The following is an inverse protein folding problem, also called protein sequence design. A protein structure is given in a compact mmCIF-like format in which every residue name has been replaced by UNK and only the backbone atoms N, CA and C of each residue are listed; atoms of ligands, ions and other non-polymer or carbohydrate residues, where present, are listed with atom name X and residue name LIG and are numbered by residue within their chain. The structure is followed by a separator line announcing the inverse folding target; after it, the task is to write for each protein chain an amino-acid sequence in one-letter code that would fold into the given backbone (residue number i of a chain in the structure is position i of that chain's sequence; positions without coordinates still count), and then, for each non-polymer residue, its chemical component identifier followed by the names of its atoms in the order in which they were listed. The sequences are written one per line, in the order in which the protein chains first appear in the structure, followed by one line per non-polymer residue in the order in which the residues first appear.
data_IF_891210607114
#
_entry.id   IF_891210607114
#
_cell.length_a   1.000
_cell.length_b   1.000
_cell.length_c   1.000
_cell.angle_alpha   90.00
_cell.angle_beta   90.00
_cell.angle_gamma   90.00
#
_symmetry.space_group_name_H-M   'P 1'
#
loop_
_entity.id
_entity.type
_entity.pdbx_description
1 polymer ?
#
# COMPACT_ATOMS: atom_id res chain seq x y z
N UNK A 1 -69.53 10.64 7.75
CA UNK A 1 -68.51 11.31 7.07
C UNK A 1 -67.18 11.61 7.64
N UNK A 2 -66.84 10.94 8.16
CA UNK A 2 -65.03 10.41 9.21
C UNK A 2 -63.99 9.21 8.91
N UNK A 3 -64.80 8.60 7.53
CA UNK A 3 -63.97 7.73 7.46
C UNK A 3 -62.62 8.55 6.26
N UNK A 4 -62.77 9.44 5.55
CA UNK A 4 -61.82 10.02 4.67
C UNK A 4 -60.48 10.73 5.37
N UNK A 5 -60.79 10.86 6.62
CA UNK A 5 -59.40 11.71 7.16
C UNK A 5 -58.68 10.65 7.79
N UNK A 6 -59.00 9.31 8.36
CA UNK A 6 -57.48 8.60 8.43
C UNK A 6 -56.67 8.28 7.77
N UNK A 7 -57.44 7.58 6.55
CA UNK A 7 -56.69 7.38 5.12
C UNK A 7 -55.99 8.09 4.83
N UNK A 8 -56.35 9.61 4.72
CA UNK A 8 -55.07 10.45 3.94
C UNK A 8 -53.57 10.37 5.29
N UNK A 9 -54.16 10.59 6.46
CA UNK A 9 -53.22 10.58 7.63
C UNK A 9 -52.02 9.66 7.56
N UNK A 10 -52.75 8.43 7.38
CA UNK A 10 -52.08 6.80 6.92
C UNK A 10 -51.14 7.12 5.94
N UNK A 11 -51.38 7.60 4.99
CA UNK A 11 -50.49 7.68 3.54
C UNK A 11 -49.85 8.61 3.82
N UNK A 12 -49.94 9.95 3.95
CA UNK A 12 -49.16 10.91 4.36
C UNK A 12 -48.02 10.51 5.30
N UNK A 13 -48.32 9.55 6.22
CA UNK A 13 -47.07 8.91 7.01
C UNK A 13 -46.37 8.22 6.56
N UNK A 14 -46.85 7.36 6.03
CA UNK A 14 -46.24 6.18 4.95
C UNK A 14 -45.15 6.87 3.62
N UNK A 15 -46.23 7.87 3.14
CA UNK A 15 -45.09 8.35 2.24
C UNK A 15 -44.06 9.23 2.67
N UNK A 16 -44.03 9.89 3.96
CA UNK A 16 -43.25 10.71 4.73
C UNK A 16 -41.85 10.01 5.26
N UNK A 17 -42.26 8.63 5.63
CA UNK A 17 -41.41 7.93 6.33
C UNK A 17 -40.65 7.04 5.22
N UNK A 18 -41.37 6.66 4.37
CA UNK A 18 -40.51 6.05 3.00
C UNK A 18 -39.58 7.45 1.87
N UNK A 19 -39.89 8.35 2.44
CA UNK A 19 -39.12 9.39 1.77
C UNK A 19 -37.67 10.10 2.72
N UNK A 20 -37.92 9.91 3.81
CA UNK A 20 -37.04 10.33 4.70
C UNK A 20 -35.65 9.33 4.78
N UNK A 21 -34.83 10.00 4.51
CA UNK A 21 -33.55 9.39 4.36
C UNK A 21 -32.63 8.29 5.47
N UNK A 22 -33.29 6.98 5.46
CA UNK A 22 -33.21 6.23 6.87
C UNK A 22 -31.37 6.42 6.76
N UNK A 23 -31.23 6.35 8.27
CA UNK A 23 -29.57 6.74 8.83
C UNK A 23 -29.18 5.24 9.07
N UNK A 24 -27.69 4.56 7.97
CA UNK A 24 -27.21 3.69 8.21
C UNK A 24 -27.27 3.10 9.47
N UNK A 25 -27.37 2.00 9.63
CA UNK A 25 -26.91 1.01 10.87
C UNK A 25 -25.40 1.12 11.15
N UNK A 26 -24.55 0.92 12.22
CA UNK A 26 -23.17 0.96 12.44
C UNK A 26 -22.33 -0.01 11.08
N UNK A 27 -23.37 -1.29 11.18
CA UNK A 27 -22.52 -2.29 10.49
C UNK A 27 -22.84 -1.47 8.94
N UNK A 28 -23.56 -0.80 8.78
CA UNK A 28 -23.60 -0.25 6.76
C UNK A 28 -22.80 0.73 6.99
N UNK A 29 -22.52 1.42 8.06
CA UNK A 29 -21.44 2.30 8.01
C UNK A 29 -19.99 1.70 7.86
N UNK A 30 -20.03 0.97 8.99
CA UNK A 30 -18.61 0.33 8.73
C UNK A 30 -18.08 -0.44 6.91
N UNK A 31 -19.25 -1.05 6.58
CA UNK A 31 -19.40 -1.35 5.58
C UNK A 31 -18.95 -0.48 3.87
N UNK A 32 -19.51 0.83 4.30
CA UNK A 32 -19.18 1.74 3.18
C UNK A 32 -17.81 2.12 3.41
N UNK A 33 -17.40 2.56 5.11
CA UNK A 33 -16.05 2.96 4.66
C UNK A 33 -14.78 2.14 4.51
N UNK A 34 -15.30 0.46 4.77
CA UNK A 34 -14.27 -0.55 4.17
C UNK A 34 -14.23 -0.45 2.71
N UNK A 35 -15.32 -0.17 1.98
CA UNK A 35 -15.22 -0.32 0.74
C UNK A 35 -14.48 1.08 -0.11
N UNK A 36 -15.37 2.15 0.68
CA UNK A 36 -14.67 3.46 0.67
C UNK A 36 -13.04 3.20 0.50
N UNK A 37 -12.22 2.78 1.84
CA UNK A 37 -10.67 2.53 1.85
C UNK A 37 -10.58 1.45 0.40
N UNK A 38 -10.91 0.82 0.94
CA UNK A 38 -10.38 -0.42 -0.68
C UNK A 38 -10.64 0.00 -2.07
N UNK A 39 -11.52 1.29 -2.45
CA UNK A 39 -11.42 1.99 -3.52
C UNK A 39 -10.15 2.88 -3.76
N UNK A 40 -9.43 3.28 -2.88
CA UNK A 40 -8.32 4.52 -2.95
C UNK A 40 -7.68 4.60 -3.92
N UNK A 41 -7.40 3.04 -4.02
CA UNK A 41 -6.19 2.83 -5.35
C UNK A 41 -5.99 3.58 -6.51
N UNK A 42 -7.60 3.71 -6.78
CA UNK A 42 -8.33 4.01 -8.33
C UNK A 42 -8.94 5.33 -7.97
N UNK A 43 -9.31 6.33 -6.99
CA UNK A 43 -9.60 7.04 -6.41
C UNK A 43 -8.91 8.48 -6.08
N UNK A 44 -7.54 8.05 -5.65
CA UNK A 44 -6.47 8.63 -5.48
C UNK A 44 -5.70 8.89 -6.20
N UNK A 45 -5.22 10.35 -6.56
CA UNK A 45 -4.26 10.48 -7.58
C UNK A 45 -3.06 10.02 -7.18
N UNK A 46 -1.94 9.19 -8.01
CA UNK A 46 -0.86 8.29 -7.90
C UNK A 46 0.31 9.22 -7.33
N UNK A 47 -0.14 10.50 -7.68
CA UNK A 47 1.07 11.30 -6.32
C UNK A 47 0.58 11.42 -5.32
N UNK A 48 -0.27 11.53 -4.90
CA UNK A 48 -0.92 10.90 -3.20
C UNK A 48 -0.94 9.90 -2.71
N UNK A 49 -0.97 8.94 -3.33
CA UNK A 49 -0.66 7.82 -2.59
C UNK A 49 0.89 7.38 -2.53
N UNK A 50 2.03 8.37 -3.60
CA UNK A 50 3.39 8.00 -3.39
C UNK A 50 3.84 9.24 -2.93
N UNK A 51 4.01 9.80 -2.03
CA UNK A 51 4.51 11.30 -1.69
C UNK A 51 5.63 11.45 -2.44
N UNK A 52 6.08 12.75 -2.75
CA UNK A 52 7.06 13.21 -3.53
C UNK A 52 8.56 13.11 -2.31
N UNK A 53 8.56 13.44 -1.59
CA UNK A 53 9.23 12.93 0.03
C UNK A 53 8.55 12.48 0.82
N UNK A 54 9.57 10.92 1.83
CA UNK A 54 8.85 11.14 3.10
C UNK A 54 10.37 10.96 4.04
N UNK A 55 10.34 10.86 4.87
CA UNK A 55 11.16 10.38 6.53
C UNK A 55 11.13 9.19 6.61
N UNK A 56 12.37 8.59 6.90
CA UNK A 56 12.61 7.23 7.55
C UNK A 56 13.78 7.91 9.01
N UNK A 57 13.87 6.44 9.58
CA UNK A 57 14.84 6.42 10.88
C UNK A 57 15.55 5.38 10.18
N UNK A 58 17.03 5.78 10.23
CA UNK A 58 18.08 4.42 10.01
C UNK A 58 18.23 4.02 11.26
N UNK A 59 18.56 2.17 11.63
CA UNK A 59 19.08 2.29 13.26
C UNK A 59 20.34 2.88 13.30
N UNK A 60 20.62 3.97 13.12
CA UNK A 60 21.89 4.77 13.95
C UNK A 60 21.38 5.26 15.33
N UNK A 61 22.01 5.31 16.18
CA UNK A 61 22.07 5.75 17.26
C UNK A 61 22.72 7.24 17.80
N UNK A 62 22.96 8.21 17.45
CA UNK A 62 23.90 8.97 17.18
C UNK A 62 24.53 9.33 18.67
N UNK A 63 25.80 9.95 19.00
CA UNK A 63 26.47 9.83 19.87
C UNK A 63 25.61 10.39 21.77
N UNK A 64 25.14 11.59 21.22
CA UNK A 64 24.16 11.83 22.03
C UNK A 64 23.03 10.86 22.68
N UNK A 65 22.60 9.94 22.16
CA UNK A 65 21.33 9.06 21.92
C UNK A 65 19.90 9.52 21.46
N UNK A 66 20.06 10.65 20.18
CA UNK A 66 19.32 10.95 19.03
C UNK A 66 19.07 10.15 18.06
N UNK A 67 18.31 10.19 17.84
CA UNK A 67 17.67 9.38 16.30
C UNK A 67 17.94 10.11 15.02
N UNK A 68 18.81 9.19 13.97
CA UNK A 68 18.78 10.31 12.67
C UNK A 68 17.35 9.72 12.11
N UNK A 69 17.23 11.24 11.38
CA UNK A 69 16.09 11.26 10.54
C UNK A 69 16.53 11.52 8.92
N UNK A 70 16.39 10.70 8.12
CA UNK A 70 16.57 10.57 6.51
C UNK A 70 15.53 10.64 5.85
N UNK A 71 15.45 11.70 5.07
CA UNK A 71 14.48 11.92 4.26
C UNK A 71 14.68 10.84 2.17
N UNK A 72 13.77 10.41 2.21
CA UNK A 72 13.68 10.20 0.72
C UNK A 72 12.73 11.28 -0.04
N UNK A 73 13.48 10.83 -1.42
CA UNK A 73 13.00 11.28 -2.61
C UNK A 73 12.21 10.12 -3.76
N UNK A 74 11.01 10.74 -4.09
CA UNK A 74 10.59 9.80 -5.34
C UNK A 74 11.06 10.20 -6.61
N UNK A 75 11.99 9.43 -7.54
CA UNK A 75 12.58 9.38 -8.55
C UNK A 75 11.38 9.42 -9.88
N UNK A 76 10.04 8.59 -9.72
CA UNK A 76 8.91 8.59 -10.40
C UNK A 76 8.26 7.59 -10.04
N UNK A 77 6.92 7.60 -10.73
CA UNK A 77 5.79 6.97 -10.37
C UNK A 77 6.00 5.81 -11.62
N UNK A 78 6.07 4.62 -11.47
CA UNK A 78 5.70 4.00 -12.86
C UNK A 78 4.48 3.52 -13.11
N UNK A 79 3.93 2.99 -14.83
CA UNK A 79 2.63 2.47 -14.97
C UNK A 79 2.22 1.62 -14.83
N UNK A 80 0.84 1.75 -13.92
CA UNK A 80 0.04 0.60 -13.23
C UNK A 80 0.36 -0.42 -14.31
N UNK A 81 0.38 -1.32 -13.52
CA UNK A 81 0.65 -2.86 -14.01
C UNK A 81 -0.19 -4.04 -13.30
N UNK A 82 -0.35 -5.20 -13.97
CA UNK A 82 -1.08 -6.40 -13.21
C UNK A 82 -0.24 -7.09 -12.58
N UNK A 83 -0.60 -7.75 -11.97
CA UNK A 83 -0.10 -8.09 -10.32
C UNK A 83 0.85 -9.23 -11.23
N UNK A 84 0.99 -9.93 -12.51
CA UNK A 84 1.74 -11.05 -12.76
C UNK A 84 3.18 -9.92 -13.66
N UNK A 85 2.90 -8.72 -13.84
CA UNK A 85 3.74 -8.16 -14.35
C UNK A 85 4.89 -6.91 -13.45
N UNK A 86 4.16 -7.08 -12.25
CA UNK A 86 4.73 -6.16 -11.30
C UNK A 86 5.27 -6.61 -10.29
N UNK A 87 5.33 -8.13 -10.17
CA UNK A 87 5.64 -8.85 -8.83
C UNK A 87 6.06 -10.17 -9.20
N UNK A 88 6.95 -10.88 -8.91
CA UNK A 88 8.26 -11.77 -9.33
C UNK A 88 7.30 -13.51 -9.50
N UNK A 89 7.76 -13.94 -10.49
CA UNK A 89 6.48 -15.20 -10.67
C UNK A 89 6.29 -15.78 -9.74
N UNK A 90 7.43 -16.33 -8.75
CA UNK A 90 6.57 -17.07 -7.59
C UNK A 90 5.55 -16.74 -6.67
N UNK A 91 5.20 -15.52 -6.85
CA UNK A 91 4.11 -14.69 -5.75
C UNK A 91 2.89 -14.40 -6.17
N UNK A 92 2.79 -14.35 -8.05
CA UNK A 92 1.89 -13.86 -8.60
C UNK A 92 0.20 -15.06 -8.32
N UNK A 93 0.32 -16.45 -8.56
CA UNK A 93 -0.33 -17.43 -8.04
C UNK A 93 -1.18 -17.12 -6.37
N UNK A 94 -0.16 -16.52 -5.43
CA UNK A 94 -0.08 -16.04 -4.71
C UNK A 94 -1.45 -15.12 -4.32
N UNK A 95 -1.30 -13.72 -4.96
CA UNK A 95 -1.41 -12.78 -5.25
C UNK A 95 -2.87 -12.65 -5.70
N UNK A 96 -2.91 -13.74 -7.09
CA UNK A 96 -4.23 -13.59 -7.83
C UNK A 96 -5.22 -14.43 -7.03
N UNK A 97 -5.09 -15.82 -6.17
CA UNK A 97 -5.78 -16.34 -5.20
C UNK A 97 -6.23 -15.45 -3.92
N UNK A 98 -5.44 -14.03 -3.49
CA UNK A 98 -5.85 -13.41 -2.73
C UNK A 98 -6.88 -12.14 -3.44
N UNK A 99 -7.07 -12.32 -5.00
CA UNK A 99 -7.92 -11.60 -5.67
C UNK A 99 -7.58 -10.09 -6.17
N UNK A 100 -5.92 -10.33 -6.01
CA UNK A 100 -5.15 -8.79 -6.55
C UNK A 100 -5.69 -8.31 -7.68
N UNK A 101 -5.77 -6.56 -7.64
CA UNK A 101 -6.48 -5.91 -8.43
C UNK A 101 -5.53 -5.28 -9.26
N UNK A 102 -4.72 -4.83 -8.90
CA UNK A 102 -3.91 -4.22 -9.55
C UNK A 102 -2.73 -3.91 -8.80
N UNK A 103 -1.05 -3.57 -9.07
CA UNK A 103 -0.22 -2.98 -8.25
C UNK A 103 0.31 -2.04 -9.11
N UNK A 104 0.52 -0.84 -7.90
CA UNK A 104 0.98 0.56 -8.70
C UNK A 104 2.47 0.57 -7.66
N UNK A 105 3.08 1.17 -8.46
CA UNK A 105 4.62 1.34 -8.52
C UNK A 105 5.15 2.73 -8.36
N UNK A 106 6.05 3.02 -7.59
CA UNK A 106 7.01 4.34 -7.11
C UNK A 106 8.63 4.10 -7.19
N UNK A 107 9.51 4.76 -7.11
CA UNK A 107 11.19 4.28 -6.90
C UNK A 107 11.25 5.62 -6.28
N UNK A 108 12.23 5.40 -5.32
CA UNK A 108 12.58 6.53 -4.83
C UNK A 108 13.98 6.34 -4.37
N UNK A 109 14.84 6.90 -4.28
CA UNK A 109 15.84 7.60 -3.90
C UNK A 109 15.96 7.89 -2.24
N UNK A 110 17.07 7.08 -1.25
CA UNK A 110 17.19 7.49 -0.25
C UNK A 110 18.12 9.01 -0.12
N UNK A 111 17.67 9.66 1.39
CA UNK A 111 18.66 10.78 1.71
C UNK A 111 19.88 10.84 1.20
N UNK A 112 20.74 10.03 1.44
CA UNK A 112 22.26 9.65 1.01
C UNK A 112 22.50 9.39 -0.35
N UNK A 113 21.81 9.12 -0.75
CA UNK A 113 21.55 8.61 -2.42
C UNK A 113 22.58 7.48 -2.44
N UNK A 114 22.27 6.62 -1.79
CA UNK A 114 23.45 5.35 -1.53
C UNK A 114 22.23 3.84 -2.34
N UNK A 115 20.96 4.12 -1.62
CA UNK A 115 19.81 3.24 -1.98
C UNK A 115 19.01 3.43 -3.31
N UNK A 116 18.09 3.01 -4.09
CA UNK A 116 17.10 3.01 -4.53
C UNK A 116 15.95 1.83 -4.09
N UNK A 117 14.87 2.88 -4.16
CA UNK A 117 13.86 1.34 -3.44
C UNK A 117 12.61 1.45 -4.25
N UNK A 118 12.23 0.56 -5.08
CA UNK A 118 10.81 0.64 -5.47
C UNK A 118 9.73 -0.16 -4.41
N UNK A 119 8.18 0.57 -4.17
CA UNK A 119 7.77 0.18 -3.58
C UNK A 119 6.58 0.44 -4.32
N UNK A 120 5.68 -0.94 -4.08
CA UNK A 120 4.75 -1.46 -4.84
C UNK A 120 2.84 -1.98 -4.01
N UNK A 121 2.32 -1.14 -4.17
CA UNK A 121 0.70 -1.22 -3.59
C UNK A 121 0.22 -2.37 -4.43
N UNK A 122 -0.08 -3.03 -3.44
CA UNK A 122 -1.11 -4.30 -4.07
C UNK A 122 -2.30 -3.89 -3.62
N UNK A 123 -3.26 -3.89 -4.27
CA UNK A 123 -4.32 -3.80 -4.01
C UNK A 123 -5.47 -5.41 -3.92
N UNK A 124 -6.00 -4.95 -3.09
CA UNK A 124 -7.41 -6.25 -3.04
C UNK A 124 -8.73 -6.18 -2.32
N UNK A 125 -9.50 -6.89 -2.47
CA UNK A 125 -10.98 -6.42 -2.30
C UNK A 125 -11.46 -6.42 -1.01
N UNK A 126 -10.57 -6.37 0.09
CA UNK A 126 -10.62 -6.46 1.39
C UNK A 126 -9.57 -6.85 2.48
N UNK A 127 -9.35 -6.65 3.07
CA UNK A 127 -8.45 -6.69 4.69
C UNK A 127 -8.32 -8.03 5.20
N UNK A 128 -8.97 -8.98 4.84
CA UNK A 128 -8.77 -10.24 5.02
C UNK A 128 -7.99 -11.08 3.95
N UNK A 129 -8.52 -10.66 2.73
CA UNK A 129 -7.73 -11.09 1.34
C UNK A 129 -6.08 -10.88 1.86
N UNK A 130 -5.90 -8.75 1.74
CA UNK A 130 -4.45 -8.84 2.02
C UNK A 130 -3.83 -9.14 3.16
N UNK A 131 -4.43 -9.74 4.78
CA UNK A 131 -3.92 -10.16 5.49
C UNK A 131 -3.76 -11.75 5.16
N UNK A 132 -4.12 -12.29 4.37
CA UNK A 132 -3.81 -13.61 3.85
C UNK A 132 -2.92 -13.84 2.99
N UNK A 133 -2.83 -12.70 1.77
CA UNK A 133 -1.59 -13.00 1.05
C UNK A 133 -0.19 -12.73 2.22
N UNK A 134 -0.47 -11.50 2.73
CA UNK A 134 0.60 -11.10 3.80
C UNK A 134 1.61 -12.57 4.33
N UNK A 135 0.47 -13.48 5.02
CA UNK A 135 0.76 -14.59 5.79
C UNK A 135 1.96 -15.55 4.58
N UNK A 136 1.33 -15.64 3.58
CA UNK A 136 1.74 -16.28 2.42
C UNK A 136 2.92 -16.25 2.37
N UNK A 137 3.19 -14.56 1.94
CA UNK A 137 4.48 -13.98 1.46
C UNK A 137 5.17 -14.12 2.77
N UNK A 138 5.04 -13.51 3.78
CA UNK A 138 5.70 -14.08 4.84
C UNK A 138 6.72 -15.76 5.03
N UNK A 139 5.68 -16.34 4.86
CA UNK A 139 6.48 -18.18 4.93
C UNK A 139 7.23 -18.31 3.30
N UNK A 140 7.23 -17.68 2.50
CA UNK A 140 7.80 -17.68 1.25
C UNK A 140 9.40 -17.03 1.77
N UNK A 141 9.25 -15.90 2.62
CA UNK A 141 10.79 -14.84 2.93
C UNK A 141 11.48 -15.41 4.07
N UNK A 142 10.88 -16.79 4.51
CA UNK A 142 11.36 -17.12 5.98
C UNK A 142 11.91 -18.40 5.44
N UNK A 143 11.87 -19.10 4.39
CA UNK A 143 12.95 -20.04 4.03
C UNK A 143 14.45 -20.18 3.92
N UNK A 144 15.00 -19.47 4.66
CA UNK A 144 16.15 -19.66 4.95
C UNK A 144 17.42 -19.47 4.01
N UNK A 145 17.05 -19.13 2.66
CA UNK A 145 18.28 -19.32 2.13
C UNK A 145 18.84 -17.46 2.39
N UNK A 146 20.02 -17.44 3.04
CA UNK A 146 20.44 -15.95 2.88
C UNK A 146 21.06 -15.04 1.75
N UNK A 147 21.19 -16.03 0.84
CA UNK A 147 21.73 -15.89 -0.33
C UNK A 147 20.82 -15.00 -1.81
N UNK A 148 19.24 -15.12 -1.44
CA UNK A 148 18.32 -15.14 -2.48
C UNK A 148 17.60 -13.72 -1.77
N UNK A 149 17.35 -12.90 -2.81
CA UNK A 149 16.21 -11.34 -2.36
C UNK A 149 14.86 -12.79 -2.47
N UNK A 150 13.75 -12.11 -0.91
CA UNK A 150 13.12 -12.51 -1.01
C UNK A 150 12.00 -12.19 -2.36
N UNK A 151 11.25 -13.09 -2.90
CA UNK A 151 9.75 -13.04 -3.90
C UNK A 151 8.92 -11.78 -3.59
N UNK A 152 9.11 -10.58 -4.41
CA UNK A 152 8.55 -9.50 -3.81
C UNK A 152 8.18 -8.99 -5.60
N UNK A 153 7.68 -7.52 -4.75
CA UNK A 153 7.53 -6.33 -6.09
C UNK A 153 8.94 -6.26 -6.90
N UNK A 154 9.20 -6.10 -8.16
CA UNK A 154 9.32 -6.58 -9.54
C UNK A 154 10.18 -4.47 -8.96
N UNK A 155 11.41 -4.44 -9.39
CA UNK A 155 12.17 -3.25 -9.93
C UNK A 155 11.51 -2.40 -10.88
N UNK A 156 11.07 -1.20 -10.52
CA UNK A 156 11.22 -0.01 -11.40
C UNK A 156 12.06 0.80 -12.21
N UNK A 157 12.63 0.55 -13.06
CA UNK A 157 12.90 1.92 -13.88
C UNK A 157 12.73 2.92 -14.12
N UNK A 158 13.56 4.31 -13.87
CA UNK A 158 12.52 5.33 -14.10
C UNK A 158 13.51 6.06 -14.97
N UNK A 159 12.87 6.62 -16.12
CA UNK A 159 14.11 6.65 -17.44
C UNK A 159 14.64 8.51 -17.01
N UNK A 160 15.49 8.39 -17.33
CA UNK A 160 16.29 9.67 -17.20
C UNK A 160 16.65 10.08 -15.68
N UNK A 161 17.09 9.15 -15.25
CA UNK A 161 16.84 9.64 -13.14
C UNK A 161 17.77 8.41 -12.71
N UNK A 162 18.42 8.16 -11.56
CA UNK A 162 19.42 7.33 -10.83
C UNK A 162 19.03 6.11 -11.08
N UNK A 163 17.57 6.06 -11.05
CA UNK A 163 17.26 4.75 -11.20
C UNK A 163 17.05 4.35 -12.49
N UNK A 164 17.34 4.52 -13.28
CA UNK A 164 17.29 4.31 -14.81
C UNK A 164 17.60 2.66 -15.05
N UNK A 165 18.62 2.06 -14.54
CA UNK A 165 19.34 1.15 -14.66
C UNK A 165 19.28 0.19 -13.44
N UNK A 166 18.09 0.23 -12.45
CA UNK A 166 17.54 -0.58 -11.76
C UNK A 166 16.86 -1.52 -12.13
N UNK A 167 16.94 -3.07 -12.25
CA UNK A 167 16.30 -3.81 -12.36
C UNK A 167 16.40 -4.96 -11.52
N UNK A 168 15.80 -5.92 -11.59
CA UNK A 168 15.65 -7.31 -10.80
C UNK A 168 16.84 -8.01 -10.39
N UNK A 169 17.32 -8.01 -11.43
CA UNK A 169 19.17 -8.38 -11.11
C UNK A 169 19.82 -7.52 -9.96
N UNK A 170 19.74 -6.80 -9.23
CA UNK A 170 20.13 -5.53 -8.91
C UNK A 170 19.36 -5.34 -7.16
N UNK A 171 18.23 -6.15 -7.29
CA UNK A 171 17.78 -6.07 -6.41
C UNK A 171 18.89 -6.92 -4.63
N UNK A 172 18.40 -5.84 -3.77
CA UNK A 172 19.58 -6.59 -2.55
C UNK A 172 18.34 -6.96 -1.52
N UNK A 173 17.54 -6.54 -0.87
CA UNK A 173 16.50 -7.02 -0.21
C UNK A 173 14.94 -6.84 -0.57
N UNK A 174 14.33 -7.38 -0.20
CA UNK A 174 12.92 -7.39 -0.39
C UNK A 174 11.84 -7.58 0.81
N UNK A 175 10.85 -6.68 0.95
CA UNK A 175 9.93 -7.31 2.47
C UNK A 175 8.50 -6.70 2.08
N UNK A 176 7.87 -6.67 2.94
CA UNK A 176 6.07 -6.40 2.48
C UNK A 176 5.36 -5.85 3.93
N UNK A 177 4.75 -5.25 4.25
CA UNK A 177 4.05 -4.80 5.30
C UNK A 177 2.69 -5.13 4.97
N UNK A 178 1.18 -4.89 5.37
CA UNK A 178 0.11 -4.75 5.37
C UNK A 178 -0.81 -4.16 6.11
N UNK A 179 -1.71 -3.17 5.75
CA UNK A 179 -2.76 -2.09 6.10
C UNK A 179 -3.72 -2.35 5.69
N UNK A 180 -5.23 -2.66 6.13
CA UNK A 180 -6.57 -2.62 5.68
C UNK A 180 -6.41 -3.60 4.04
N UNK A 181 -7.03 -3.27 3.00
CA UNK A 181 -6.90 -3.52 1.76
C UNK A 181 -5.91 -3.83 1.02
N UNK A 182 -4.51 -3.32 1.63
CA UNK A 182 -3.78 -3.17 0.87
C UNK A 182 -2.33 -4.18 1.42
N UNK A 183 -1.44 -4.45 0.46
CA UNK A 183 -0.60 -5.27 1.28
C UNK A 183 0.92 -4.45 0.09
N UNK A 184 1.47 -3.41 1.00
CA UNK A 184 2.53 -3.12 0.13
C UNK A 184 3.96 -3.58 0.36
N UNK A 185 4.57 -3.75 -0.64
CA UNK A 185 6.08 -4.66 -1.06
C UNK A 185 7.04 -3.74 -1.10
N UNK A 186 8.45 -3.97 -1.47
CA UNK A 186 9.17 -2.70 -1.40
C UNK A 186 10.29 -3.82 -1.69
N UNK A 187 11.59 -3.07 -2.25
CA UNK A 187 13.21 -4.14 -3.11
C UNK A 187 13.57 -2.55 -3.00
N UNK A 188 14.72 -2.94 -2.54
CA UNK A 188 16.23 -1.85 -2.74
C UNK A 188 17.32 -2.50 -3.07
N UNK A 189 18.02 -1.36 -4.08
CA UNK A 189 19.35 -1.81 -4.26
C UNK A 189 19.83 -0.42 -4.34
N UNK A 190 21.17 -0.83 -4.81
CA UNK A 190 22.45 0.54 -4.46
C UNK A 190 21.75 1.51 -5.79
N UNK A 191 22.03 2.40 -5.74
CA UNK A 191 21.77 3.79 -6.35
C UNK A 191 23.21 3.60 -7.64
N UNK A 192 24.30 3.21 -8.00
CA UNK A 192 25.22 2.88 -8.45
C UNK A 192 25.43 1.69 -9.15
N UNK A 193 23.59 1.13 -8.90
CA UNK A 193 23.58 0.12 -9.92
C UNK A 193 24.31 -1.01 -10.02
N UNK A 194 24.74 -1.40 -9.09
CA UNK A 194 25.83 -2.44 -9.12
C UNK A 194 24.89 -3.92 -8.63
N UNK A 195 25.49 -4.82 -9.58
CA UNK A 195 25.03 -5.96 -9.42
C UNK A 195 24.53 -6.52 -7.97
N UNK A 196 23.76 -7.45 -7.40
CA UNK A 196 23.47 -7.95 -6.18
C UNK A 196 24.54 -8.37 -5.41
N UNK A 197 24.91 -7.68 -4.32
CA UNK A 197 26.10 -8.83 -3.56
C UNK A 197 25.51 -9.40 -2.10
N UNK A 198 26.03 -10.23 -1.93
CA UNK A 198 26.15 -11.01 -0.34
C UNK A 198 25.93 -9.41 0.64
N UNK A 199 24.74 -9.26 1.06
CA UNK A 199 24.50 -8.41 2.13
C UNK A 199 24.12 -9.39 3.73
N UNK A 200 24.92 -9.14 4.65
CA UNK A 200 25.41 -9.24 5.87
C UNK A 200 24.06 -9.22 6.31
N UNK A 201 23.34 -10.07 7.09
CA UNK A 201 21.60 -9.88 7.36
C UNK A 201 21.61 -9.06 8.59
N UNK A 202 22.74 -9.84 9.49
CA UNK A 202 23.39 -9.13 10.93
C UNK A 202 24.14 -7.67 10.50
N UNK A 203 24.11 -7.34 9.92
CA UNK A 203 25.03 -6.05 9.56
C UNK A 203 24.17 -4.80 9.16
N UNK A 204 24.80 -3.65 9.50
CA UNK A 204 24.48 -2.40 9.49
C UNK A 204 23.33 -2.10 8.23
N UNK A 205 24.31 -2.58 7.05
CA UNK A 205 23.73 -2.07 5.89
C UNK A 205 22.38 -2.58 5.77
N UNK A 206 21.87 -3.94 5.75
CA UNK A 206 20.61 -4.65 5.60
C UNK A 206 19.83 -4.17 6.80
N UNK A 207 20.31 -3.90 8.21
CA UNK A 207 19.09 -3.14 9.20
C UNK A 207 18.64 -1.50 8.26
N UNK A 208 19.61 -0.66 7.51
CA UNK A 208 19.12 0.04 6.84
C UNK A 208 18.55 0.27 6.03
N UNK A 209 18.93 -0.71 4.67
CA UNK A 209 18.14 -0.96 3.96
C UNK A 209 16.34 -1.64 4.48
N UNK A 210 16.58 -2.41 5.48
CA UNK A 210 15.17 -3.00 6.16
C UNK A 210 14.46 -1.15 6.53
N UNK A 211 14.72 -0.71 6.99
CA UNK A 211 14.60 0.30 7.74
C UNK A 211 13.76 1.43 6.69
N UNK A 212 14.55 1.59 5.66
CA UNK A 212 14.29 2.94 4.76
C UNK A 212 12.81 2.40 3.94
N UNK A 213 13.15 0.47 3.68
CA UNK A 213 11.90 0.02 2.97
C UNK A 213 10.53 -0.03 4.00
N UNK A 214 10.83 -0.35 5.17
CA UNK A 214 9.59 -0.29 5.80
C UNK A 214 8.99 1.00 6.18
N UNK A 215 9.80 1.87 6.45
CA UNK A 215 9.24 3.27 7.08
C UNK A 215 8.64 4.10 5.90
N UNK A 216 9.05 3.34 4.73
CA UNK A 216 8.45 4.30 3.43
C UNK A 216 7.06 3.53 3.14
N UNK A 217 6.97 2.21 2.93
CA UNK A 217 5.98 1.31 2.95
C UNK A 217 4.85 1.37 4.15
N UNK A 218 5.24 1.35 5.28
CA UNK A 218 3.95 1.25 6.48
C UNK A 218 3.53 2.96 6.25
N UNK A 219 4.21 4.29 5.66
CA UNK A 219 3.61 5.61 5.52
C UNK A 219 2.29 5.45 4.43
N UNK A 220 3.04 4.54 3.61
CA UNK A 220 2.13 4.39 2.28
C UNK A 220 0.55 3.52 2.49
N UNK A 221 0.69 2.54 3.64
CA UNK A 221 0.09 1.69 3.75
C UNK A 221 -1.11 2.68 4.98
N UNK A 222 -0.33 3.32 5.79
CA UNK A 222 -1.44 4.03 6.61
C UNK A 222 -1.80 4.95 5.78
N UNK A 223 -1.59 5.71 4.94
CA UNK A 223 -2.48 6.97 4.23
C UNK A 223 -3.37 6.02 3.07
N UNK A 224 -3.27 5.21 2.59
CA UNK A 224 -4.21 4.42 2.35
C UNK A 224 -5.38 3.41 3.21
N UNK A 225 -5.13 3.17 3.82
CA UNK A 225 -5.83 2.37 4.96
C UNK A 225 -6.65 3.25 6.14
N UNK A 226 -6.11 5.23 6.17
CA UNK A 226 -6.45 5.62 7.20
C UNK A 226 -8.30 5.45 7.32
N UNK A 227 -9.31 5.34 7.89
CA UNK A 227 -10.43 5.74 7.76
C UNK A 227 -11.07 6.81 7.97
N UNK A 228 -12.01 7.03 7.02
CA UNK A 228 -12.63 8.47 6.45
C UNK A 228 -13.42 8.32 7.68
N UNK A 229 -13.28 10.09 8.21
CA UNK A 229 -14.04 10.55 9.41
C UNK A 229 -15.83 10.28 9.68
N UNK A 230 -16.03 10.10 7.81
CA UNK A 230 -17.54 10.12 7.68
C UNK A 230 -17.70 9.39 6.32
N UNK A 231 -18.72 8.46 6.46
CA UNK A 231 -19.05 7.26 5.25
C UNK A 231 -19.14 8.01 4.04
N UNK A 232 -18.74 8.34 2.88
CA UNK A 232 -19.09 9.32 1.48
C UNK A 232 -19.76 7.95 1.00
N UNK A 233 -21.34 8.32 0.56
CA UNK A 233 -21.89 7.51 -0.25
C UNK A 233 -21.78 7.82 -1.62
N UNK A 234 -21.23 7.38 -2.66
CA UNK A 234 -20.56 7.98 -4.08
C UNK A 234 -21.77 8.34 -4.73
N UNK A 235 -22.47 9.10 -5.51
CA UNK A 235 -23.95 9.61 -6.34
C UNK A 235 -24.84 9.47 -5.86
N UNK A 236 -25.07 9.68 -4.20
CA UNK A 236 -26.20 10.11 -3.61
C UNK A 236 -26.40 10.94 -2.83
N UNK A 237 -27.58 12.13 -3.08
CA UNK A 237 -27.94 12.91 -2.56
C UNK A 237 -28.49 12.40 -1.37
N UNK A 238 -28.05 12.23 -0.34
CA UNK A 238 -28.54 12.36 0.91
C UNK A 238 -27.73 10.15 1.28
N UNK A 239 -26.95 9.93 2.11
CA UNK A 239 -26.66 8.83 2.61
C UNK A 239 -27.71 9.02 3.86
#
# INVERSE_FOLDING_TARGET
MLIGLTALGVSVYEVNNGLMPRKFTQAQQQQIMAWEVAARWRELPAGTIFPATTTYSPPTVLEDGGSLTLTTRRLGIARQATCQQATDPSVVSLLDRGGCEAVLRATYVDGTGTFLVTVGVVAFPGAAQASAAQQALSRLSGGGQSNLVAPGVRAAAITGTAASGFTDTRRQVSSSVSEGPYVVLYTIGYADNRPKVPVDTDGYTYAEMTSLGDGLSSKIADKLSAQPPVPHCPGASGC
#
